data_IF_217406050268
#
_entry.id   IF_217406050268
#
_cell.length_a   1.000
_cell.length_b   1.000
_cell.length_c   1.000
_cell.angle_alpha   90.00
_cell.angle_beta   90.00
_cell.angle_gamma   90.00
#
_symmetry.space_group_name_H-M   'P 1'
#
loop_
_entity.id
_entity.type
_entity.pdbx_description
1 polymer ?
#
# COMPACT_ATOMS: atom_id res chain seq x y z
N UNK A 1 -7.13 23.77 28.61
CA UNK A 1 -6.72 24.48 26.64
C UNK A 1 -6.55 23.27 25.93
N UNK A 2 -7.72 22.67 24.69
CA UNK A 2 -7.71 21.92 24.10
C UNK A 2 -6.13 22.07 23.08
N UNK A 3 -5.39 21.21 22.94
CA UNK A 3 -4.32 21.14 22.15
C UNK A 3 -4.19 20.93 20.68
N UNK A 4 -4.40 21.90 19.83
CA UNK A 4 -4.22 22.17 18.31
C UNK A 4 -2.95 21.01 18.10
N UNK A 5 -3.44 20.30 17.45
CA UNK A 5 -2.93 19.46 16.53
C UNK A 5 -1.87 19.95 15.20
N UNK A 6 -0.97 20.48 15.39
CA UNK A 6 -0.22 21.83 13.84
C UNK A 6 -0.31 20.43 12.91
N UNK A 7 -0.26 21.45 12.00
CA UNK A 7 0.43 20.03 11.08
C UNK A 7 1.34 19.63 10.58
N UNK A 8 2.04 18.47 10.30
CA UNK A 8 2.82 17.16 10.71
C UNK A 8 3.41 17.10 9.59
N UNK A 9 4.52 16.55 9.07
CA UNK A 9 5.90 16.14 8.63
C UNK A 9 5.90 14.89 8.46
N UNK A 10 5.85 14.21 8.10
CA UNK A 10 5.98 12.31 8.04
C UNK A 10 7.44 11.89 8.01
N UNK A 11 8.34 11.37 8.63
CA UNK A 11 9.42 10.89 8.15
C UNK A 11 9.72 9.53 8.86
N UNK A 12 8.89 8.47 8.33
CA UNK A 12 9.07 6.95 8.63
C UNK A 12 10.28 6.76 8.17
N UNK A 13 11.00 6.05 9.54
CA UNK A 13 12.13 5.51 9.82
C UNK A 13 12.39 3.52 9.68
N UNK A 14 12.67 3.32 8.75
CA UNK A 14 12.10 1.82 8.39
C UNK A 14 12.90 1.03 9.42
N UNK A 15 14.20 1.48 10.21
CA UNK A 15 14.64 0.64 11.04
C UNK A 15 13.81 0.30 12.32
N UNK A 16 12.70 0.94 12.17
CA UNK A 16 11.53 0.59 13.24
C UNK A 16 10.57 -0.17 12.70
N UNK A 17 10.39 -0.46 11.56
CA UNK A 17 9.25 -1.17 11.09
C UNK A 17 8.98 -2.46 12.18
N UNK A 18 10.18 -3.24 12.20
CA UNK A 18 9.48 -4.74 13.00
C UNK A 18 9.04 -4.21 14.54
N UNK A 19 9.71 -2.93 15.07
CA UNK A 19 9.45 -2.65 16.36
C UNK A 19 7.59 -1.95 15.87
N UNK A 20 7.13 -1.13 15.07
CA UNK A 20 5.46 -0.94 14.99
C UNK A 20 4.82 -2.36 14.43
N UNK A 21 5.51 -3.28 13.66
CA UNK A 21 4.71 -4.73 13.75
C UNK A 21 4.48 -5.48 14.34
N UNK A 22 5.42 -5.43 15.72
CA UNK A 22 5.10 -5.76 17.48
C UNK A 22 4.45 -4.98 18.43
N UNK A 23 3.77 -3.45 17.99
CA UNK A 23 3.02 -3.28 18.82
C UNK A 23 1.58 -3.74 18.73
N UNK A 24 1.00 -3.91 20.18
CA UNK A 24 -0.16 -4.40 20.12
C UNK A 24 -1.63 -3.34 19.46
N UNK A 25 -2.39 -4.11 18.66
CA UNK A 25 -3.15 -3.54 17.82
C UNK A 25 -4.64 -2.77 18.96
N UNK A 26 -4.77 -3.88 19.86
CA UNK A 26 -5.78 -2.90 20.80
C UNK A 26 -5.47 -1.84 21.46
N UNK A 27 -3.87 -1.95 21.46
CA UNK A 27 -3.60 0.01 21.93
C UNK A 27 -4.01 0.98 21.26
N UNK A 28 -4.54 0.69 19.56
CA UNK A 28 -4.99 1.99 18.93
C UNK A 28 -6.49 1.87 18.96
N UNK A 29 -7.00 1.09 20.01
CA UNK A 29 -8.55 1.35 19.98
C UNK A 29 -9.21 2.31 21.34
N UNK A 30 -7.84 1.60 22.16
CA UNK A 30 -8.19 3.12 23.51
C UNK A 30 -7.83 4.43 23.36
N UNK A 31 -8.41 5.29 23.84
CA UNK A 31 -7.61 7.05 24.30
C UNK A 31 -6.25 6.94 24.92
N UNK A 32 -5.92 5.78 25.44
CA UNK A 32 -4.28 6.22 26.42
C UNK A 32 -3.58 5.49 25.82
N UNK A 33 -3.24 4.35 25.31
CA UNK A 33 -2.88 3.75 24.13
C UNK A 33 -2.29 3.87 23.23
N UNK A 34 -3.47 5.09 22.44
CA UNK A 34 -2.88 5.98 21.36
C UNK A 34 -2.27 6.72 21.75
N UNK A 35 -2.37 7.43 22.59
CA UNK A 35 -1.60 9.24 23.06
C UNK A 35 -0.07 8.33 23.63
N UNK A 36 0.11 6.96 23.68
CA UNK A 36 1.66 6.41 24.15
C UNK A 36 2.07 6.39 22.81
N UNK A 37 1.64 5.99 21.54
CA UNK A 37 1.77 5.37 20.66
C UNK A 37 2.16 6.62 19.79
N UNK A 38 1.49 8.07 19.73
CA UNK A 38 1.25 8.90 19.03
C UNK A 38 2.80 9.43 19.88
N UNK A 39 3.29 10.22 21.25
CA UNK A 39 4.02 10.10 21.78
C UNK A 39 5.07 9.70 21.63
N UNK A 40 5.36 8.37 20.69
CA UNK A 40 6.46 7.38 20.09
C UNK A 40 6.61 8.02 19.01
N UNK A 41 5.90 8.21 18.12
CA UNK A 41 5.71 8.85 17.03
C UNK A 41 7.03 10.48 17.06
N UNK A 42 6.50 10.96 18.29
CA UNK A 42 6.92 12.11 18.08
C UNK A 42 8.20 11.82 18.77
N UNK A 43 8.85 11.04 19.20
CA UNK A 43 10.06 10.92 20.12
C UNK A 43 11.45 10.36 19.38
N UNK A 44 10.30 9.64 18.31
CA UNK A 44 11.38 8.94 17.46
C UNK A 44 11.27 10.01 15.79
N UNK A 45 10.77 11.16 16.08
CA UNK A 45 11.16 12.35 15.09
C UNK A 45 10.05 11.66 13.89
N UNK A 46 9.73 11.05 13.82
CA UNK A 46 8.86 10.43 12.70
C UNK A 46 7.70 11.47 12.18
N UNK A 47 7.39 11.92 13.62
CA UNK A 47 6.04 13.46 12.85
C UNK A 47 6.67 14.20 13.71
N UNK A 48 7.09 15.30 12.53
CA UNK A 48 7.61 16.55 13.20
C UNK A 48 6.55 17.27 12.94
N UNK A 49 6.07 18.49 14.07
CA UNK A 49 5.09 19.25 14.45
C UNK A 49 5.79 20.51 13.29
N UNK A 50 4.83 21.38 12.93
CA UNK A 50 5.08 22.17 11.57
C UNK A 50 4.38 23.61 12.90
N UNK A 51 5.41 25.15 12.37
CA UNK A 51 4.46 25.87 13.05
C UNK A 51 2.82 26.01 12.85
N UNK A 52 2.37 26.64 13.61
CA UNK A 52 0.74 26.51 13.89
C UNK A 52 0.90 28.11 12.76
N UNK A 53 -0.04 28.63 11.60
CA UNK A 53 -0.17 29.36 11.18
C UNK A 53 -1.20 30.54 12.52
N UNK A 54 -1.11 31.47 12.98
CA UNK A 54 -1.81 32.06 13.63
C UNK A 54 -3.11 32.88 13.11
N UNK A 55 -3.92 32.17 13.72
CA UNK A 55 -5.71 32.56 13.03
C UNK A 55 -6.15 33.69 13.37
N UNK A 56 -5.51 34.13 12.02
CA UNK A 56 -6.24 35.75 11.62
C UNK A 56 -7.27 35.31 11.47
N UNK A 57 -8.80 35.71 12.23
CA UNK A 57 -10.06 35.70 12.10
C UNK A 57 -10.98 36.75 11.58
N UNK A 58 -10.12 37.46 10.66
CA UNK A 58 -10.32 38.64 10.51
C UNK A 58 -11.11 38.20 9.08
N UNK A 59 -12.99 38.62 9.28
CA UNK A 59 -13.50 37.95 7.95
C UNK A 59 -13.08 39.21 6.70
N UNK A 60 -14.28 38.95 5.94
CA UNK A 60 -14.45 40.13 4.18
C UNK A 60 -14.70 41.42 5.03
N UNK A 61 -14.31 42.57 4.85
CA UNK A 61 -14.83 43.66 4.68
C UNK A 61 -15.85 43.80 3.99
N UNK A 62 -17.03 44.01 5.16
CA UNK A 62 -18.32 44.45 4.20
C UNK A 62 -18.84 45.68 3.59
N UNK A 63 -19.61 46.02 2.72
CA UNK A 63 -19.55 47.29 2.61
C UNK A 63 -20.33 48.03 3.57
N UNK A 64 -20.63 48.73 4.68
CA UNK A 64 -21.55 49.61 5.09
C UNK A 64 -22.86 49.64 4.54
N UNK A 65 -24.14 50.29 5.31
CA UNK A 65 -25.08 50.29 5.19
C UNK A 65 -25.64 51.61 4.27
N UNK A 66 -24.90 51.80 2.77
CA UNK A 66 -25.16 52.69 1.96
C UNK A 66 -26.29 52.75 1.41
N UNK A 67 -26.79 53.97 0.78
CA UNK A 67 -28.18 53.93 0.25
C UNK A 67 -27.83 53.58 -1.14
N UNK A 68 -26.72 53.83 -1.97
CA UNK A 68 -26.71 53.19 -3.12
C UNK A 68 -27.47 51.60 -3.36
N UNK A 69 -27.67 51.24 -4.02
CA UNK A 69 -27.78 49.11 -4.65
C UNK A 69 -26.67 49.02 -5.28
N UNK A 70 -25.98 48.22 -4.62
CA UNK A 70 -24.97 47.02 -5.19
C UNK A 70 -25.32 46.48 -6.64
N UNK A 71 -24.25 46.33 -7.39
CA UNK A 71 -24.71 45.57 -8.47
C UNK A 71 -24.52 43.90 -8.32
N UNK A 72 -25.51 43.47 -9.17
CA UNK A 72 -25.04 41.96 -8.52
C UNK A 72 -24.27 41.27 -8.62
N UNK A 73 -23.17 41.25 -9.37
CA UNK A 73 -21.66 40.84 -9.24
C UNK A 73 -21.06 41.37 -8.32
N UNK A 74 -21.26 42.63 -7.49
CA UNK A 74 -20.77 42.55 -6.45
C UNK A 74 -21.21 42.02 -5.39
N UNK A 75 -22.68 41.75 -5.23
CA UNK A 75 -23.51 40.76 -4.12
C UNK A 75 -22.68 39.85 -4.27
N UNK A 76 -22.76 39.01 -5.44
CA UNK A 76 -22.33 37.40 -5.41
C UNK A 76 -20.86 36.99 -4.77
N UNK A 77 -20.27 38.34 -5.34
CA UNK A 77 -18.76 38.96 -4.81
C UNK A 77 -18.69 38.48 -3.56
N UNK A 78 -19.23 39.58 -2.56
CA UNK A 78 -19.87 39.59 -1.35
C UNK A 78 -20.03 37.82 -0.72
N UNK A 79 -21.17 37.57 -1.05
CA UNK A 79 -21.37 36.30 -0.77
C UNK A 79 -20.89 35.29 -1.06
N UNK A 80 -19.97 34.79 -1.90
CA UNK A 80 -19.21 34.42 -2.18
C UNK A 80 -18.28 34.33 -1.03
N UNK A 81 -17.33 35.50 -0.61
CA UNK A 81 -15.95 35.90 0.45
C UNK A 81 -16.36 35.48 1.59
N UNK A 82 -17.88 35.81 1.72
CA UNK A 82 -18.74 35.74 2.93
C UNK A 82 -19.01 33.74 3.62
N UNK A 83 -19.38 33.05 2.67
CA UNK A 83 -19.31 32.13 2.29
C UNK A 83 -18.13 31.10 3.09
N UNK A 84 -17.05 31.37 2.15
CA UNK A 84 -15.77 30.74 1.92
C UNK A 84 -14.83 31.11 3.94
N UNK A 85 -14.65 32.88 4.11
CA UNK A 85 -14.80 33.03 5.13
C UNK A 85 -15.54 31.97 6.46
N UNK A 86 -16.87 31.61 6.11
CA UNK A 86 -17.85 31.14 7.06
C UNK A 86 -17.31 29.76 7.35
N UNK A 87 -17.23 29.04 5.92
CA UNK A 87 -16.31 27.80 5.81
C UNK A 87 -14.85 27.89 6.11
N UNK A 88 -14.32 28.78 6.26
CA UNK A 88 -12.60 28.58 6.85
C UNK A 88 -12.17 28.26 8.30
N UNK A 89 -13.76 29.36 9.08
CA UNK A 89 -13.96 29.74 10.40
C UNK A 89 -13.88 27.99 10.76
N UNK A 90 -15.07 27.41 9.83
CA UNK A 90 -15.73 26.47 10.68
C UNK A 90 -15.26 24.94 10.45
N UNK A 91 -14.29 24.94 9.56
CA UNK A 91 -13.10 24.15 9.42
C UNK A 91 -11.59 24.13 10.46
N UNK A 92 -11.52 25.34 10.81
CA UNK A 92 -10.51 25.55 11.94
C UNK A 92 -11.13 25.19 13.39
N UNK A 93 -12.64 25.96 13.41
CA UNK A 93 -13.08 25.68 14.87
C UNK A 93 -13.28 23.63 14.72
N UNK A 94 -13.98 23.16 14.09
CA UNK A 94 -14.01 21.89 13.75
C UNK A 94 -12.33 21.11 14.04
N UNK A 95 -11.51 21.98 13.53
CA UNK A 95 -10.10 20.97 13.55
C UNK A 95 -9.50 21.00 14.85
N UNK A 96 -9.97 21.94 15.95
CA UNK A 96 -9.55 22.33 17.15
C UNK A 96 -10.37 22.07 18.42
N UNK A 97 -11.17 20.53 17.68
CA UNK A 97 -12.36 19.72 18.54
C UNK A 97 -11.27 19.15 19.12
N UNK A 98 -11.18 18.55 20.40
CA UNK A 98 -10.78 17.48 21.44
C UNK A 98 -10.96 16.11 20.46
N UNK A 99 -11.85 15.70 19.90
CA UNK A 99 -12.51 14.74 18.93
C UNK A 99 -11.66 14.48 17.57
N UNK A 100 -11.28 15.75 17.07
CA UNK A 100 -10.34 15.48 15.99
C UNK A 100 -8.64 15.20 15.96
N UNK A 101 -8.73 16.25 17.51
CA UNK A 101 -6.89 15.64 17.73
C UNK A 101 -7.14 14.54 18.07
N UNK A 102 -7.77 13.84 18.36
CA UNK A 102 -7.58 12.36 19.28
C UNK A 102 -8.00 10.99 18.25
N UNK A 103 -8.60 11.57 17.01
CA UNK A 103 -8.84 11.25 15.53
C UNK A 103 -8.03 11.24 15.02
N UNK A 104 -6.72 12.40 14.77
CA UNK A 104 -5.66 12.84 13.95
C UNK A 104 -4.52 11.69 14.79
N UNK A 105 -4.24 12.00 15.82
CA UNK A 105 -3.48 11.05 16.27
C UNK A 105 -3.51 9.50 16.45
N UNK A 106 -4.86 8.69 15.98
CA UNK A 106 -5.03 7.56 15.91
C UNK A 106 -4.88 7.50 14.39
N UNK A 107 -5.84 7.96 13.52
CA UNK A 107 -4.97 8.13 12.22
C UNK A 107 -3.48 7.95 11.48
N UNK A 108 -2.80 9.46 12.37
CA UNK A 108 -1.28 8.81 12.43
C UNK A 108 -0.55 7.31 12.64
N UNK A 109 -0.74 7.01 13.79
CA UNK A 109 -0.87 5.42 14.69
C UNK A 109 -0.97 4.90 13.32
N UNK A 110 -2.21 4.60 13.24
CA UNK A 110 -2.24 3.41 12.12
C UNK A 110 -1.92 3.41 10.56
N UNK A 111 -1.36 4.61 10.24
CA UNK A 111 -0.44 5.08 9.01
C UNK A 111 0.79 4.76 9.20
N UNK A 112 1.37 4.79 10.62
CA UNK A 112 2.59 3.96 10.48
C UNK A 112 2.83 2.81 10.72
N UNK A 113 1.78 1.70 11.18
CA UNK A 113 2.02 0.45 11.16
C UNK A 113 1.44 -0.37 9.67
N UNK A 114 0.33 0.49 9.06
CA UNK A 114 0.02 0.36 7.97
C UNK A 114 1.35 0.33 6.83
N UNK A 115 2.20 1.13 7.19
CA UNK A 115 3.37 1.59 6.34
C UNK A 115 4.35 0.58 6.63
N UNK A 116 4.71 -0.14 7.73
CA UNK A 116 5.45 -0.79 8.75
C UNK A 116 5.13 -2.16 7.87
N UNK A 117 3.61 -2.53 7.64
CA UNK A 117 3.42 -3.87 7.53
C UNK A 117 3.32 -4.04 5.76
N UNK A 118 2.89 -2.94 5.38
CA UNK A 118 3.52 -3.07 3.71
C UNK A 118 4.82 -2.87 3.21
N UNK A 119 5.33 -2.19 4.24
CA UNK A 119 7.18 -1.90 3.75
C UNK A 119 7.89 -4.11 4.06
N UNK A 120 7.09 -4.78 5.01
CA UNK A 120 7.26 -5.97 5.55
C UNK A 120 6.77 -7.37 4.35
N UNK A 121 5.76 -6.32 3.92
CA UNK A 121 4.74 -7.71 2.83
C UNK A 121 4.74 -7.28 1.48
N UNK A 122 4.92 -6.28 1.48
CA UNK A 122 4.92 -6.04 -0.26
C UNK A 122 6.04 -5.15 -0.95
N UNK A 123 6.82 -4.68 0.12
CA UNK A 123 8.18 -4.38 -0.90
C UNK A 123 9.08 -5.18 -0.50
N UNK A 124 8.61 -6.74 -1.95
CA UNK A 124 9.79 -7.35 -1.70
C UNK A 124 11.06 -7.39 -2.78
N UNK A 125 11.01 -6.47 -3.06
CA UNK A 125 12.52 -5.71 -4.28
C UNK A 125 13.53 -5.23 -3.11
N UNK A 126 13.29 -4.92 -2.16
CA UNK A 126 14.28 -3.74 -1.78
C UNK A 126 15.18 -4.44 -0.51
N UNK A 127 14.41 -5.62 0.11
CA UNK A 127 14.87 -6.58 1.06
C UNK A 127 16.47 -7.62 0.72
N UNK A 128 16.32 -7.47 0.18
CA UNK A 128 18.44 -8.28 -1.07
C UNK A 128 19.17 -7.20 -0.46
N UNK A 129 18.83 -6.10 -0.41
CA UNK A 129 19.71 -4.77 -0.76
C UNK A 129 20.69 -4.98 0.54
N UNK A 130 20.71 -4.91 1.50
CA UNK A 130 20.57 -4.12 3.07
C UNK A 130 21.47 -5.14 4.03
N UNK A 131 21.48 -6.71 3.56
CA UNK A 131 22.28 -7.97 4.13
C UNK A 131 23.92 -7.84 3.47
N UNK A 132 23.94 -6.67 2.36
CA UNK A 132 25.70 -7.31 1.68
C UNK A 132 26.18 -5.61 1.88
N UNK A 133 26.18 -5.02 3.03
CA UNK A 133 27.34 -4.28 3.33
C UNK A 133 28.61 -4.68 3.64
N UNK A 134 28.79 -5.38 2.88
CA UNK A 134 30.93 -6.21 3.19
C UNK A 134 31.38 -6.11 1.46
N UNK A 135 31.92 -5.33 1.60
CA UNK A 135 33.13 -5.73 0.26
C UNK A 135 32.57 -6.18 -1.15
N UNK A 136 33.13 -5.02 -1.53
CA UNK A 136 34.06 -5.49 -2.89
C UNK A 136 33.02 -5.54 -4.30
N UNK A 137 33.04 -4.84 -5.17
CA UNK A 137 33.38 -4.83 -6.30
C UNK A 137 33.97 -5.80 -7.24
N UNK A 138 33.40 -6.53 -8.07
CA UNK A 138 33.32 -6.38 -9.37
C UNK A 138 33.18 -8.06 -9.99
N UNK A 139 32.32 -7.55 -11.47
CA UNK A 139 31.84 -8.17 -12.34
C UNK A 139 30.83 -9.14 -12.29
N UNK A 140 29.85 -8.72 -13.19
CA UNK A 140 28.78 -8.93 -13.80
C UNK A 140 28.89 -9.87 -14.26
N UNK A 141 28.45 -11.19 -14.46
CA UNK A 141 28.49 -12.49 -15.25
C UNK A 141 28.20 -13.56 -14.32
N UNK A 142 27.38 -14.97 -15.24
CA UNK A 142 27.64 -15.92 -14.24
C UNK A 142 26.84 -15.95 -12.74
N UNK A 143 25.19 -15.98 -13.00
CA UNK A 143 24.38 -16.89 -12.47
C UNK A 143 25.17 -18.43 -12.13
N UNK A 144 24.62 -19.09 -10.90
CA UNK A 144 24.91 -20.54 -10.32
C UNK A 144 26.34 -20.63 -10.45
N UNK A 145 26.75 -20.59 -9.17
CA UNK A 145 27.05 -21.00 -7.87
C UNK A 145 27.35 -20.59 -6.76
N UNK A 146 27.02 -21.34 -5.50
CA UNK A 146 27.89 -21.79 -4.25
C UNK A 146 27.17 -20.12 -3.26
N UNK A 147 26.19 -20.45 -2.41
CA UNK A 147 26.76 -19.75 -0.78
C UNK A 147 25.74 -20.81 -0.04
N UNK A 148 26.32 -21.61 0.32
CA UNK A 148 25.98 -22.82 1.33
C UNK A 148 25.32 -22.44 2.71
N UNK A 149 23.74 -22.87 3.12
CA UNK A 149 24.37 -23.32 4.98
C UNK A 149 23.56 -24.55 4.77
N UNK A 150 23.70 -25.25 5.93
CA UNK A 150 23.33 -27.03 5.81
C UNK A 150 21.93 -27.05 6.09
N UNK A 151 21.12 -26.77 4.80
CA UNK A 151 20.03 -27.27 4.51
C UNK A 151 19.94 -28.96 4.78
N UNK A 152 19.05 -29.33 6.04
CA UNK A 152 19.10 -30.93 6.49
C UNK A 152 18.62 -31.70 5.09
N UNK A 153 19.48 -32.56 5.50
CA UNK A 153 19.53 -33.35 4.37
C UNK A 153 18.22 -33.93 3.75
N UNK A 154 17.07 -33.90 4.76
CA UNK A 154 15.89 -33.93 4.39
C UNK A 154 15.14 -32.75 3.85
N UNK A 155 15.45 -31.77 3.90
CA UNK A 155 15.22 -30.19 3.18
C UNK A 155 15.53 -30.64 1.84
N UNK A 156 16.53 -31.21 1.02
CA UNK A 156 16.94 -31.85 0.07
C UNK A 156 16.38 -32.62 -0.40
N UNK A 157 16.07 -33.37 0.16
CA UNK A 157 15.01 -35.27 -0.25
C UNK A 157 13.94 -34.37 -0.21
N UNK A 158 13.19 -33.63 0.42
CA UNK A 158 12.18 -33.15 0.08
C UNK A 158 11.98 -32.15 -1.52
N UNK A 159 12.64 -31.21 -1.40
CA UNK A 159 12.83 -30.98 -2.64
C UNK A 159 13.23 -30.98 -3.71
N UNK A 160 14.03 -32.35 -3.75
CA UNK A 160 14.23 -33.03 -4.75
C UNK A 160 13.23 -34.21 -5.65
N UNK A 161 12.38 -34.72 -4.28
CA UNK A 161 11.07 -35.47 -4.09
C UNK A 161 10.07 -34.32 -5.27
N UNK A 162 9.61 -33.49 -4.19
CA UNK A 162 8.59 -32.43 -4.88
C UNK A 162 8.90 -32.18 -6.32
N UNK A 163 10.34 -31.94 -6.78
CA UNK A 163 10.46 -31.42 -8.00
C UNK A 163 10.44 -32.80 -9.06
N UNK A 164 10.94 -33.54 -8.50
CA UNK A 164 10.33 -34.81 -9.69
C UNK A 164 9.49 -35.54 -9.58
N UNK A 165 8.33 -35.23 -8.28
CA UNK A 165 7.13 -36.17 -8.47
C UNK A 165 6.19 -34.71 -9.23
N UNK A 166 5.99 -33.63 -8.88
CA UNK A 166 5.33 -32.76 -9.85
C UNK A 166 5.76 -33.14 -12.10
N UNK A 167 6.88 -32.90 -11.98
CA UNK A 167 7.56 -33.32 -13.01
C UNK A 167 6.89 -34.46 -13.87
N UNK A 168 7.01 -35.98 -13.02
CA UNK A 168 6.30 -36.88 -13.48
C UNK A 168 4.95 -36.88 -13.69
N UNK A 169 4.01 -35.94 -12.57
CA UNK A 169 2.41 -35.66 -12.60
C UNK A 169 2.54 -35.07 -13.70
N UNK A 170 3.50 -33.72 -13.97
CA UNK A 170 3.15 -33.16 -15.26
C UNK A 170 3.00 -34.04 -16.72
N UNK A 171 4.41 -34.70 -16.81
CA UNK A 171 4.63 -35.69 -17.95
C UNK A 171 3.43 -36.55 -18.42
N UNK A 172 2.66 -36.97 -17.15
CA UNK A 172 1.75 -38.13 -17.15
C UNK A 172 0.36 -37.58 -17.54
N UNK A 173 0.01 -36.25 -17.61
CA UNK A 173 -0.97 -35.37 -17.53
C UNK A 173 -0.83 -35.34 -18.63
N UNK A 174 0.06 -34.62 -19.72
CA UNK A 174 0.88 -34.45 -21.03
C UNK A 174 0.54 -35.29 -21.54
N UNK A 175 0.64 -36.77 -21.30
CA UNK A 175 1.17 -37.91 -21.86
C UNK A 175 -0.82 -38.44 -21.63
N UNK A 176 -1.57 -38.77 -20.97
CA UNK A 176 -3.02 -38.84 -21.05
C UNK A 176 -3.95 -37.84 -22.08
N UNK A 177 -3.66 -36.87 -21.94
CA UNK A 177 -3.64 -35.79 -23.09
C UNK A 177 -3.74 -35.94 -24.29
N UNK A 178 -2.00 -36.16 -24.65
CA UNK A 178 -1.51 -36.59 -25.51
C UNK A 178 -1.76 -38.15 -26.33
N UNK A 179 -2.53 -39.01 -26.15
CA UNK A 179 -3.03 -39.75 -26.47
C UNK A 179 -3.72 -39.93 -27.70
N UNK A 180 -3.14 -40.18 -29.12
CA UNK A 180 -3.74 -39.87 -30.55
C UNK A 180 -5.22 -41.03 -30.53
N UNK A 181 -6.43 -41.30 -30.38
CA UNK A 181 -7.22 -41.93 -31.20
C UNK A 181 -6.54 -42.83 -31.80
N UNK A 182 -6.61 -43.77 -32.16
CA UNK A 182 -5.53 -44.42 -33.52
C UNK A 182 -7.28 -44.86 -34.40
N UNK A 183 -6.73 -43.79 -35.51
CA UNK A 183 -7.35 -43.45 -36.87
C UNK A 183 -6.74 -44.38 -37.83
N UNK A 184 -8.00 -45.57 -38.01
CA UNK A 184 -7.59 -46.74 -39.12
C UNK A 184 -7.31 -45.95 -40.64
N UNK A 185 -5.90 -46.03 -40.66
CA UNK A 185 -5.47 -45.88 -42.20
C UNK A 185 -5.92 -46.84 -43.04
N UNK A 186 -6.23 -46.72 -44.21
CA UNK A 186 -6.75 -47.21 -45.13
C UNK A 186 -5.63 -48.49 -46.36
N UNK A 187 -6.44 -49.38 -46.53
CA UNK A 187 -5.67 -50.05 -47.56
C UNK A 187 -7.32 -50.98 -48.24
N UNK A 188 -7.83 -51.27 -49.42
CA UNK A 188 -7.06 -51.48 -50.66
C UNK A 188 -8.24 -51.56 -51.80
N UNK A 189 -8.34 -50.89 -52.88
CA UNK A 189 -9.04 -51.03 -54.10
C UNK A 189 -10.62 -52.16 -54.46
N UNK A 190 -10.97 -52.14 -54.79
CA UNK A 190 -11.70 -52.49 -56.00
C UNK A 190 -12.89 -51.99 -56.92
N UNK A 191 -12.39 -51.68 -57.83
CA UNK A 191 -13.37 -51.02 -58.82
C UNK A 191 -13.88 -51.76 -59.55
N UNK A 192 -14.99 -52.56 -59.46
CA UNK A 192 -16.37 -52.79 -60.97
C UNK A 192 -17.30 -52.87 -60.83
N UNK A 193 -18.03 -52.22 -61.33
CA UNK A 193 -18.59 -52.39 -63.17
C UNK A 193 -20.08 -51.51 -63.13
N UNK A 194 -20.24 -51.21 -64.50
CA UNK A 194 -21.35 -50.37 -64.62
C UNK A 194 -22.34 -50.81 -65.56
N UNK A 195 -23.17 -49.25 -64.90
CA UNK A 195 -24.29 -49.18 -66.16
C UNK A 195 -25.53 -50.17 -66.04
N UNK A 196 -26.73 -50.22 -65.30
CA UNK A 196 -28.13 -49.94 -65.56
C UNK A 196 -28.67 -48.55 -65.76
N UNK A 197 -28.90 -48.47 -67.10
CA UNK A 197 -29.88 -47.17 -68.14
C UNK A 197 -31.11 -47.55 -68.78
N UNK A 198 -32.17 -47.27 -68.60
CA UNK A 198 -33.09 -47.75 -69.40
C UNK A 198 -34.10 -48.50 -68.61
#
# INVERSE_FOLDING_TARGET
MAAMIPPVKLKWLEHLNSSWISEDSESISTREGVALLYSKLLANKEVVLLPQQVLCLKGPQLPDFERECLSRDEQEHYLDALLASQLALAKTVCSDSPFASALRKRLLVLQRVFYALSSKYHDKGKTKQQQHSGESALNSSELQAASERPRSSTDALIEMGVRTGLSLLFALLRQSWALPTPRPASASATTSSPRRSR
#
